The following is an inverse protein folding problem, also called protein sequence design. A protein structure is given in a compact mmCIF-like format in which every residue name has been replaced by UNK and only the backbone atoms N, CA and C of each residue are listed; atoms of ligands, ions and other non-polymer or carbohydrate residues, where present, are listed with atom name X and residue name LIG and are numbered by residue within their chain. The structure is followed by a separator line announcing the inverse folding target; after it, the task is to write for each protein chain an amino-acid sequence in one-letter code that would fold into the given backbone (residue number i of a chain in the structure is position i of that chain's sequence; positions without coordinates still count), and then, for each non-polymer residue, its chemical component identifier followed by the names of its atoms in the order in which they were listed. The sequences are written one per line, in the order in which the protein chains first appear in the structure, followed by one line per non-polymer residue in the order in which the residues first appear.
data_IF_428252912590
#
_entry.id   IF_428252912590
#
_cell.length_a   1.000
_cell.length_b   1.000
_cell.length_c   1.000
_cell.angle_alpha   90.00
_cell.angle_beta   90.00
_cell.angle_gamma   90.00
#
_symmetry.space_group_name_H-M   'P 1'
#
loop_
_entity.id
_entity.type
_entity.pdbx_description
1 polymer ?
#
# COMPACT_ATOMS: atom_id res chain seq x y z
N UNK A 1 -1.81 -6.02 -47.77
CA UNK A 1 -2.38 -5.12 -46.42
C UNK A 1 -2.29 -6.68 -45.45
N UNK A 2 -1.18 -7.53 -45.31
CA UNK A 2 -1.50 -8.57 -44.44
C UNK A 2 -0.79 -8.13 -43.16
N UNK A 3 -0.02 -7.52 -43.17
CA UNK A 3 1.35 -7.34 -41.68
C UNK A 3 0.15 -6.40 -40.54
N UNK A 4 -0.50 -5.47 -41.06
CA UNK A 4 -1.10 -4.74 -40.16
C UNK A 4 -1.85 -5.11 -39.08
N UNK A 5 -2.72 -5.87 -39.27
CA UNK A 5 -3.20 -6.42 -38.86
C UNK A 5 -2.79 -7.77 -37.03
N UNK A 6 -1.63 -8.09 -36.70
CA UNK A 6 -1.45 -8.93 -36.21
C UNK A 6 -0.67 -7.17 -35.52
N UNK A 7 0.22 -6.58 -35.66
CA UNK A 7 1.12 -5.91 -35.26
C UNK A 7 -0.34 -5.05 -33.94
N UNK A 8 -1.48 -5.04 -34.55
CA UNK A 8 -2.27 -4.19 -33.89
C UNK A 8 -2.89 -4.81 -32.55
N UNK A 9 -3.04 -6.80 -32.81
CA UNK A 9 -3.54 -7.21 -31.79
C UNK A 9 -2.26 -7.42 -30.70
N UNK A 10 -0.86 -7.64 -31.17
CA UNK A 10 -0.10 -7.76 -30.33
C UNK A 10 0.16 -6.56 -29.67
N UNK A 11 0.08 -5.43 -30.08
CA UNK A 11 0.22 -3.95 -29.36
C UNK A 11 -0.71 -3.75 -28.02
N UNK A 12 -2.27 -4.31 -28.30
CA UNK A 12 -3.31 -4.35 -27.39
C UNK A 12 -3.07 -5.21 -26.74
N UNK A 13 -2.85 -6.75 -27.27
CA UNK A 13 -2.63 -8.08 -26.08
C UNK A 13 -1.64 -7.44 -24.71
N UNK A 14 -0.67 -6.40 -25.14
CA UNK A 14 0.39 -6.10 -24.50
C UNK A 14 0.20 -4.98 -23.63
N UNK A 15 -0.46 -3.85 -24.34
CA UNK A 15 -0.97 -2.93 -23.57
C UNK A 15 -2.14 -3.30 -22.36
N UNK A 16 -3.17 -4.19 -22.84
CA UNK A 16 -3.86 -4.53 -22.29
C UNK A 16 -3.68 -5.70 -20.45
N UNK A 17 -2.42 -6.55 -21.16
CA UNK A 17 -1.65 -7.66 -20.25
C UNK A 17 -0.98 -6.61 -18.99
N UNK A 18 0.08 -5.03 -19.82
CA UNK A 18 0.59 -4.12 -19.01
C UNK A 18 -0.52 -3.85 -18.03
N UNK A 19 -1.54 -3.22 -18.29
CA UNK A 19 -2.44 -2.51 -17.32
C UNK A 19 -3.08 -3.20 -16.40
N UNK A 20 -3.24 -4.46 -16.19
CA UNK A 20 -3.48 -6.17 -15.17
C UNK A 20 -2.30 -6.13 -14.36
N UNK A 21 -1.19 -5.84 -15.05
CA UNK A 21 -0.12 -5.72 -14.08
C UNK A 21 0.96 -4.68 -13.28
N UNK A 22 -0.14 -3.71 -13.17
CA UNK A 22 0.15 -2.92 -12.32
C UNK A 22 0.59 -3.84 -10.39
N UNK A 23 1.92 -3.37 -10.36
CA UNK A 23 2.64 -3.74 -9.46
C UNK A 23 2.31 -3.07 -8.37
N UNK A 24 1.60 -4.71 -7.20
CA UNK A 24 0.54 -4.18 -6.07
C UNK A 24 1.73 -3.64 -4.76
N UNK A 25 1.21 -2.62 -4.89
CA UNK A 25 1.84 -1.69 -4.16
C UNK A 25 1.30 -1.60 -2.39
N UNK A 26 2.58 -1.50 -1.73
CA UNK A 26 1.84 -1.01 -0.19
C UNK A 26 1.22 0.15 0.08
N UNK A 27 0.45 0.70 1.10
CA UNK A 27 -0.27 1.92 1.12
C UNK A 27 -0.29 1.47 3.01
N UNK A 28 0.32 1.69 3.55
CA UNK A 28 0.40 1.83 5.13
C UNK A 28 0.10 3.47 5.75
N UNK A 29 -1.07 3.53 6.11
CA UNK A 29 -1.85 4.70 6.88
C UNK A 29 -2.04 4.53 8.29
N UNK A 30 -2.01 5.22 9.43
CA UNK A 30 -2.31 5.53 10.44
C UNK A 30 -3.75 5.75 10.98
N UNK A 31 -4.97 4.30 11.09
CA UNK A 31 -5.83 4.99 11.74
C UNK A 31 -6.91 5.44 13.15
N UNK A 32 -5.47 5.18 13.68
CA UNK A 32 -5.90 4.99 15.20
C UNK A 32 -4.73 5.40 15.75
N UNK A 33 -4.64 6.53 17.19
CA UNK A 33 -3.82 6.68 17.78
C UNK A 33 -4.63 7.09 18.99
N UNK A 34 -4.11 6.22 20.28
CA UNK A 34 -4.26 6.71 21.74
C UNK A 34 -3.33 6.73 22.38
N UNK A 35 -3.32 7.41 23.55
CA UNK A 35 -2.65 7.59 24.71
C UNK A 35 -3.13 6.89 26.19
N UNK A 36 -2.62 6.31 26.86
CA UNK A 36 -3.42 5.89 28.09
C UNK A 36 -2.10 6.34 29.12
N UNK A 37 -2.00 6.84 30.73
CA UNK A 37 -2.95 8.45 30.29
C UNK A 37 -3.02 9.19 29.55
N UNK A 38 -4.23 9.58 28.87
CA UNK A 38 -4.44 10.74 27.94
C UNK A 38 -3.82 11.96 28.20
N UNK A 39 -3.65 12.24 29.58
CA UNK A 39 -2.51 13.21 29.75
C UNK A 39 -1.38 12.88 30.38
N UNK A 40 -0.72 12.85 29.68
CA UNK A 40 0.53 11.76 30.32
C UNK A 40 1.50 12.67 31.28
N UNK A 41 2.21 12.26 32.87
CA UNK A 41 3.12 13.43 33.81
C UNK A 41 4.12 12.97 33.39
N UNK A 42 5.13 13.73 33.39
CA UNK A 42 6.40 13.76 33.61
C UNK A 42 7.10 12.70 34.71
N UNK A 43 8.30 12.03 33.98
CA UNK A 43 8.71 10.97 34.46
C UNK A 43 7.60 9.60 34.95
N UNK A 44 6.50 9.21 34.53
CA UNK A 44 5.31 8.18 34.29
C UNK A 44 5.73 7.61 33.06
N UNK A 45 5.65 6.54 33.28
CA UNK A 45 5.32 5.40 32.11
C UNK A 45 3.78 6.01 31.14
N UNK A 46 3.53 6.19 29.86
CA UNK A 46 2.46 6.18 29.26
C UNK A 46 2.49 4.54 28.44
N UNK A 47 1.13 4.19 28.10
CA UNK A 47 0.91 3.41 26.64
C UNK A 47 0.57 3.87 26.26
N UNK A 48 1.08 3.89 24.82
CA UNK A 48 0.54 4.36 23.20
C UNK A 48 0.05 3.03 22.34
N UNK A 49 -1.11 3.31 22.08
CA UNK A 49 -1.59 2.45 20.82
C UNK A 49 -1.71 3.12 19.48
N UNK A 50 -1.50 2.36 18.81
CA UNK A 50 -1.04 2.67 17.25
C UNK A 50 -2.45 1.52 16.41
N UNK A 51 -2.57 2.06 15.49
CA UNK A 51 -3.54 1.03 14.58
C UNK A 51 -3.16 1.03 13.22
N UNK A 52 -1.85 0.69 12.66
CA UNK A 52 -1.12 0.89 11.09
C UNK A 52 -2.48 -0.49 10.35
N UNK A 53 -2.35 0.23 9.41
CA UNK A 53 -3.47 -0.47 8.38
C UNK A 53 -2.70 -0.70 6.76
N UNK A 54 -2.56 -1.78 5.85
CA UNK A 54 -2.35 -1.42 4.96
C UNK A 54 -4.11 -1.99 4.03
N UNK A 55 -3.70 -0.51 3.02
CA UNK A 55 -5.14 -0.23 2.06
C UNK A 55 -4.64 -0.46 0.51
N UNK A 56 -3.55 -1.15 0.24
CA UNK A 56 -3.03 -1.01 -0.95
C UNK A 56 -2.66 -2.96 -1.04
N UNK A 57 -2.64 -3.29 -2.33
CA UNK A 57 -2.56 -4.42 -2.83
C UNK A 57 -1.60 -5.18 -3.05
N UNK A 58 -0.46 -4.21 -2.40
CA UNK A 58 0.82 -5.09 -2.26
C UNK A 58 1.21 -5.46 -0.50
N UNK A 59 1.66 -6.29 -0.07
CA UNK A 59 2.06 -6.78 0.93
C UNK A 59 3.30 -5.55 1.52
N UNK A 60 2.97 -5.41 2.95
CA UNK A 60 3.57 -4.48 3.64
C UNK A 60 5.37 -4.13 3.61
N UNK A 61 5.40 -5.76 3.84
CA UNK A 61 7.07 -6.00 4.09
C UNK A 61 7.26 -5.80 5.53
N UNK A 62 8.09 -5.61 6.02
CA UNK A 62 8.84 -5.27 7.28
C UNK A 62 8.46 -3.32 7.67
N UNK A 63 8.10 -2.81 8.14
CA UNK A 63 7.80 -1.69 8.77
C UNK A 63 8.14 -1.35 10.07
N UNK A 64 8.19 -0.08 10.41
CA UNK A 64 8.94 0.37 11.92
C UNK A 64 7.42 1.74 11.88
N UNK A 65 7.38 1.58 13.39
CA UNK A 65 6.68 2.67 14.43
C UNK A 65 8.00 2.94 14.99
N UNK A 66 8.08 4.65 14.94
CA UNK A 66 9.19 5.30 15.32
C UNK A 66 8.69 6.64 16.19
#
# INVERSE_FOLDING_TARGET
MKGLNRYFLVIGLVAWLSMFMAEAAPDLFVSEFSLNPETPVQGSPVTVRLGVYNQGTGSSGPFSVQ
#
